data_IF_307243074427
#
_entry.id   IF_307243074427
#
_cell.length_a   1.000
_cell.length_b   1.000
_cell.length_c   1.000
_cell.angle_alpha   90.00
_cell.angle_beta   90.00
_cell.angle_gamma   90.00
#
_symmetry.space_group_name_H-M   'P 1'
#
loop_
_entity.id
_entity.type
_entity.pdbx_description
1 polymer ?
#
# COMPACT_ATOMS: atom_id res chain seq x y z
N UNK A 1 1.86 21.64 -10.77
CA UNK A 1 3.09 20.40 -10.74
C UNK A 1 2.41 19.25 -9.86
N UNK A 2 3.15 18.40 -10.63
CA UNK A 2 3.07 16.73 -9.89
C UNK A 2 3.98 16.72 -9.34
N UNK A 3 4.56 16.26 -8.23
CA UNK A 3 5.40 15.14 -7.96
C UNK A 3 5.42 13.33 -7.58
N UNK A 4 6.09 12.99 -8.18
CA UNK A 4 6.18 11.19 -7.67
C UNK A 4 7.21 10.94 -6.68
N UNK A 5 6.99 9.92 -5.52
CA UNK A 5 8.62 9.16 -5.21
C UNK A 5 7.88 7.40 -5.39
N UNK A 6 8.94 7.10 -5.98
CA UNK A 6 8.63 5.86 -6.24
C UNK A 6 9.47 4.84 -4.73
N UNK A 7 8.84 4.12 -4.51
CA UNK A 7 9.61 2.99 -3.39
C UNK A 7 9.90 1.33 -4.16
N UNK A 8 10.84 1.26 -4.22
CA UNK A 8 11.40 -0.10 -4.81
C UNK A 8 11.39 -1.09 -3.71
N UNK A 9 11.07 -2.32 -3.62
CA UNK A 9 10.85 -3.33 -2.73
C UNK A 9 11.98 -4.57 -2.85
N UNK A 10 13.16 -5.12 -2.55
CA UNK A 10 14.08 -6.13 -2.45
C UNK A 10 13.85 -7.21 -3.03
N UNK A 11 12.66 -7.71 -3.09
CA UNK A 11 11.92 -8.61 -3.88
C UNK A 11 9.85 -8.54 -3.88
N UNK A 12 10.28 -8.73 -5.43
CA UNK A 12 8.64 -8.87 -6.17
C UNK A 12 7.81 -9.73 -5.56
N UNK A 13 6.88 -8.84 -5.59
CA UNK A 13 5.59 -10.22 -4.78
C UNK A 13 3.79 -9.91 -5.32
N UNK A 14 3.93 -11.33 -5.60
CA UNK A 14 1.83 -11.05 -5.90
C UNK A 14 1.48 -9.88 -4.81
N UNK A 15 0.60 -9.02 -5.17
CA UNK A 15 0.30 -8.14 -4.01
C UNK A 15 -0.82 -8.08 -4.33
N UNK A 16 -2.11 -8.12 -3.30
CA UNK A 16 -3.25 -7.95 -3.18
C UNK A 16 -3.55 -6.25 -2.62
N UNK A 17 -2.63 -5.29 -2.06
CA UNK A 17 -3.01 -4.02 -1.68
C UNK A 17 -1.74 -3.01 -1.70
N UNK A 18 -1.39 -2.01 -1.87
CA UNK A 18 -0.37 -1.33 -1.63
C UNK A 18 -0.97 -0.05 -0.36
N UNK A 19 -0.57 -0.34 0.98
CA UNK A 19 -0.44 0.68 2.13
C UNK A 19 0.24 1.91 1.94
N UNK A 20 -0.23 3.00 2.02
CA UNK A 20 0.24 4.59 2.29
C UNK A 20 0.48 4.61 3.53
N UNK A 21 1.22 5.10 4.41
CA UNK A 21 0.92 5.96 6.05
C UNK A 21 1.12 6.94 5.45
N UNK A 22 0.50 8.25 6.07
CA UNK A 22 0.75 9.31 6.51
C UNK A 22 0.74 9.90 7.73
N UNK A 23 1.94 10.37 8.36
CA UNK A 23 1.78 11.08 9.73
C UNK A 23 1.70 12.32 9.80
N UNK A 24 1.76 12.85 9.04
CA UNK A 24 1.27 14.64 9.37
C UNK A 24 0.90 15.27 8.40
N UNK A 25 -0.16 15.88 8.71
CA UNK A 25 -0.68 17.09 7.76
C UNK A 25 -2.12 16.17 6.80
N UNK A 26 -2.37 17.24 5.22
CA UNK A 26 -3.72 16.34 4.88
C UNK A 26 -2.54 15.75 3.50
N UNK A 27 -1.58 15.54 3.77
CA UNK A 27 -0.69 14.60 2.78
C UNK A 27 -0.71 14.06 1.84
N UNK A 28 -1.18 14.83 0.56
CA UNK A 28 -1.69 14.63 -0.49
C UNK A 28 -1.26 13.53 -1.49
N UNK A 29 -1.22 12.27 -1.12
CA UNK A 29 -0.95 11.64 -2.19
C UNK A 29 -2.41 11.28 -2.90
N UNK A 30 -2.54 11.72 -4.00
CA UNK A 30 -3.45 11.60 -5.27
C UNK A 30 -3.56 10.37 -5.89
N UNK A 31 -2.74 9.38 -6.28
CA UNK A 31 -2.66 8.57 -6.99
C UNK A 31 -1.94 7.15 -6.98
N UNK A 32 -1.97 6.26 -6.52
CA UNK A 32 -0.75 5.07 -5.95
C UNK A 32 -0.69 4.37 -7.90
N UNK A 33 0.64 3.90 -8.01
CA UNK A 33 0.57 2.72 -9.04
C UNK A 33 1.33 1.74 -8.61
N UNK A 34 1.06 0.41 -8.32
CA UNK A 34 1.83 -0.58 -8.10
C UNK A 34 2.31 -0.57 -9.90
N UNK A 35 3.97 -1.21 -9.76
CA UNK A 35 4.56 -0.90 -10.96
C UNK A 35 5.30 -2.19 -11.03
N UNK A 36 4.76 -3.46 -11.88
CA UNK A 36 5.28 -4.92 -12.64
C UNK A 36 6.90 -5.01 -12.62
N UNK A 37 6.96 -5.93 -12.36
CA UNK A 37 8.33 -6.86 -12.52
C UNK A 37 9.15 -6.35 -14.55
N UNK A 38 7.98 -5.75 -15.17
CA UNK A 38 8.37 -5.77 -16.89
C UNK A 38 8.21 -4.04 -17.09
N UNK A 39 8.30 -2.98 -15.64
CA UNK A 39 7.76 -1.76 -15.48
C UNK A 39 6.43 -1.21 -15.99
N UNK A 40 5.39 -2.00 -16.19
CA UNK A 40 4.05 -1.89 -15.68
C UNK A 40 3.61 -1.17 -14.94
N UNK A 41 2.72 0.17 -15.25
CA UNK A 41 2.10 0.55 -13.91
C UNK A 41 0.95 0.42 -14.26
N UNK A 42 -0.27 -0.13 -12.91
CA UNK A 42 -1.21 -0.66 -12.97
C UNK A 42 -1.57 0.72 -11.65
N UNK A 43 -2.81 1.65 -11.78
CA UNK A 43 -3.49 2.59 -11.24
C UNK A 43 -4.22 1.80 -9.90
N UNK A 44 -4.10 1.48 -9.07
CA UNK A 44 -4.73 0.69 -7.77
C UNK A 44 -5.37 1.71 -6.81
N UNK A 45 -5.49 2.81 -7.04
CA UNK A 45 -5.87 4.14 -6.28
C UNK A 45 -5.87 5.28 -6.48
N UNK A 46 -7.11 5.81 -6.28
CA UNK A 46 -7.11 7.80 -6.71
C UNK A 46 -7.59 8.00 -5.58
N UNK A 47 -7.91 9.69 -5.13
CA UNK A 47 -8.60 10.27 -3.84
C UNK A 47 -8.21 10.03 -2.14
N UNK A 48 -7.75 11.43 -2.29
CA UNK A 48 -7.72 11.93 -0.77
C UNK A 48 -7.72 13.00 -0.63
N UNK A 49 -8.99 13.68 -1.13
CA UNK A 49 -9.30 14.84 -0.78
C UNK A 49 -9.92 15.03 0.27
N UNK A 50 -10.12 13.51 1.06
CA UNK A 50 -10.68 13.96 2.75
C UNK A 50 -9.97 14.66 3.55
N UNK A 51 -10.31 16.37 4.46
CA UNK A 51 -9.78 16.51 5.30
C UNK A 51 -9.04 16.22 6.26
N UNK A 52 -9.67 14.95 6.91
CA UNK A 52 -9.42 14.12 7.92
C UNK A 52 -8.25 13.03 7.36
N UNK A 53 -7.25 12.96 6.54
CA UNK A 53 -6.47 11.53 5.89
C UNK A 53 -6.51 10.34 7.08
N UNK A 54 -7.57 9.30 6.58
CA UNK A 54 -6.82 8.34 7.28
C UNK A 54 -5.30 7.84 7.41
N UNK A 55 -4.77 7.47 8.55
CA UNK A 55 -3.47 7.57 8.85
C UNK A 55 -2.94 6.37 7.74
N UNK A 56 -3.35 5.52 7.49
CA UNK A 56 -3.33 4.49 6.82
C UNK A 56 -4.54 4.46 5.49
N UNK A 57 -3.98 4.61 4.01
CA UNK A 57 -5.09 4.10 3.06
C UNK A 57 -4.35 3.08 2.47
N UNK A 58 -5.29 1.89 2.04
CA UNK A 58 -4.93 0.76 1.52
C UNK A 58 -5.49 0.71 0.48
N UNK A 59 -4.68 0.78 -0.85
CA UNK A 59 -4.86 0.48 -2.14
C UNK A 59 -5.54 -1.22 -2.53
N UNK A 60 -6.17 -1.58 -2.89
CA UNK A 60 -6.70 -2.67 -2.89
C UNK A 60 -6.59 -3.21 -4.52
N UNK A 61 -5.02 -4.41 -5.29
CA UNK A 61 -5.55 -4.79 -6.20
C UNK A 61 -6.70 -5.57 -6.74
N UNK A 62 -7.15 -5.41 -7.72
CA UNK A 62 -7.68 -6.46 -8.46
C UNK A 62 -6.37 -7.42 -8.22
N UNK A 63 -6.84 -8.79 -7.88
CA UNK A 63 -5.66 -10.18 -7.41
C UNK A 63 -4.44 -9.21 -9.13
N UNK A 64 -3.54 -9.36 -8.78
CA UNK A 64 -2.68 -9.30 -9.33
C UNK A 64 -1.91 -10.50 -10.02
N UNK A 65 -2.12 -10.97 -11.23
CA UNK A 65 -1.28 -11.77 -12.14
C UNK A 65 0.05 -11.63 -12.37
N UNK A 66 0.61 -10.36 -12.09
CA UNK A 66 1.88 -10.01 -12.02
C UNK A 66 2.24 -10.00 -10.06
N UNK A 67 4.00 -9.96 -10.17
CA UNK A 67 4.76 -9.71 -9.18
C UNK A 67 4.93 -7.78 -9.34
N UNK A 68 4.71 -7.34 -8.27
CA UNK A 68 5.03 -5.87 -8.12
C UNK A 68 6.50 -5.64 -7.40
N UNK A 69 7.27 -4.84 -7.96
CA UNK A 69 8.57 -4.61 -7.46
C UNK A 69 9.16 -3.14 -6.86
N UNK A 70 7.31 -2.20 -7.40
CA UNK A 70 8.09 -0.70 -6.44
C UNK A 70 6.11 -0.52 -6.49
N UNK A 71 5.86 0.52 -5.34
CA UNK A 71 5.03 1.58 -5.45
C UNK A 71 5.42 2.66 -6.24
N UNK A 72 4.56 3.21 -6.96
CA UNK A 72 4.68 5.13 -7.39
C UNK A 72 3.53 6.00 -6.69
N UNK A 73 4.03 6.53 -6.18
CA UNK A 73 2.79 7.62 -5.38
C UNK A 73 2.74 9.34 -5.64
N UNK A 74 2.11 9.32 -6.16
CA UNK A 74 1.48 10.96 -6.83
C UNK A 74 1.20 12.01 -5.74
N UNK A 75 1.90 13.06 -6.02
CA UNK A 75 1.70 13.82 -4.69
C UNK A 75 1.09 15.23 -5.45
N UNK A 76 0.18 15.42 -4.83
CA UNK A 76 -0.50 16.87 -4.80
C UNK A 76 -0.04 18.06 -4.09
N UNK A 77 1.08 19.05 -4.71
CA UNK A 77 1.31 19.95 -3.65
C UNK A 77 0.43 21.19 -2.82
N UNK A 78 -0.83 21.05 -2.96
CA UNK A 78 -1.60 22.70 -2.62
C UNK A 78 -2.26 22.19 -1.40
N UNK A 79 -2.02 21.13 -0.21
CA UNK A 79 -3.37 20.72 0.48
C UNK A 79 -2.66 21.15 2.14
N UNK A 80 -1.66 21.99 1.92
CA UNK A 80 -1.38 22.58 3.23
C UNK A 80 0.16 24.02 3.13
N UNK A 81 -0.39 24.87 2.32
CA UNK A 81 0.60 26.01 1.68
C UNK A 81 1.73 26.32 2.47
N UNK A 82 1.43 26.07 3.41
CA UNK A 82 2.64 26.85 4.72
C UNK A 82 3.11 25.03 5.47
N UNK A 83 3.11 24.73 4.77
CA UNK A 83 3.47 22.85 5.62
C UNK A 83 4.20 21.99 4.78
N UNK A 84 4.65 20.46 5.35
CA UNK A 84 4.89 19.84 3.86
C UNK A 84 4.31 18.81 3.75
N UNK A 85 4.02 18.17 2.56
CA UNK A 85 3.24 17.18 1.96
C UNK A 85 4.31 15.65 2.45
N UNK A 86 3.52 14.92 3.11
CA UNK A 86 4.13 13.85 3.75
C UNK A 86 3.77 12.46 3.58
N UNK A 87 4.54 11.55 2.90
CA UNK A 87 4.23 9.95 2.87
C UNK A 87 4.92 9.20 3.55
N UNK A 88 4.75 8.72 5.03
CA UNK A 88 5.26 8.09 6.31
C UNK A 88 6.01 6.56 5.91
N UNK A 89 4.94 5.76 5.68
CA UNK A 89 5.44 4.35 5.20
C UNK A 89 4.80 4.11 3.79
N UNK A 90 5.26 2.89 3.02
CA UNK A 90 4.78 2.42 2.24
C UNK A 90 4.82 0.68 2.26
N UNK A 91 3.96 0.03 2.25
CA UNK A 91 3.75 -1.43 2.55
C UNK A 91 3.07 -2.11 1.19
N UNK A 92 3.61 -3.20 0.84
CA UNK A 92 3.26 -4.50 -0.22
C UNK A 92 2.14 -5.06 0.77
N UNK A 93 1.04 -5.82 0.78
CA UNK A 93 0.30 -6.93 1.02
C UNK A 93 0.12 -7.98 0.16
N UNK A 94 0.65 -9.31 0.75
CA UNK A 94 0.41 -10.48 -0.02
C UNK A 94 -1.00 -11.06 0.26
N UNK A 95 -1.61 -11.70 -0.73
CA UNK A 95 -2.51 -12.41 -0.29
C UNK A 95 -2.60 -13.56 0.89
N UNK A 96 -3.20 -13.35 1.77
CA UNK A 96 -3.38 -14.23 3.28
C UNK A 96 -2.71 -15.92 2.93
N UNK A 97 -1.43 -16.17 2.74
CA UNK A 97 -1.83 -17.23 2.70
C UNK A 97 -2.14 -18.47 3.27
N UNK A 98 -3.36 -18.56 2.69
CA UNK A 98 -4.45 -19.73 3.36
C UNK A 98 -3.41 -20.73 4.30
N UNK A 99 -3.53 -21.26 5.28
CA UNK A 99 -3.02 -22.11 6.31
C UNK A 99 -2.93 -23.37 5.61
N UNK A 100 -1.58 -23.50 5.02
CA UNK A 100 -1.36 -25.29 4.20
C UNK A 100 -2.44 -25.90 5.24
N UNK A 101 -3.35 -26.44 5.11
CA UNK A 101 -3.74 -27.47 5.66
C UNK A 101 -2.96 -28.75 6.06
N UNK A 102 -2.55 -29.03 7.56
CA UNK A 102 -1.59 -29.95 8.23
C UNK A 102 -2.09 -31.10 7.12
N UNK A 103 -1.01 -32.09 6.82
CA UNK A 103 -1.44 -33.16 6.26
C UNK A 103 -2.72 -34.10 6.28
N UNK A 104 -2.80 -33.67 7.91
CA UNK A 104 -3.86 -34.47 8.62
C UNK A 104 -5.25 -33.77 8.88
N UNK A 105 -5.49 -33.11 8.80
CA UNK A 105 -6.75 -31.99 8.58
C UNK A 105 -6.64 -30.62 9.93
N UNK A 106 -6.05 -30.95 10.45
CA UNK A 106 -6.09 -29.88 11.52
C UNK A 106 -5.59 -28.16 11.47
N UNK A 107 -6.44 -27.57 11.94
CA UNK A 107 -6.63 -26.05 11.95
C UNK A 107 -5.02 -25.14 12.32
N UNK A 108 -4.43 -24.87 11.88
CA UNK A 108 -3.50 -24.22 12.24
C UNK A 108 -3.79 -23.64 14.00
N UNK A 109 -2.74 -23.71 14.72
CA UNK A 109 -3.06 -23.13 16.10
C UNK A 109 -2.87 -21.97 16.09
N UNK A 110 -4.24 -20.98 16.66
CA UNK A 110 -4.70 -19.76 16.55
C UNK A 110 -4.38 -19.50 18.17
N UNK A 111 -3.24 -18.79 18.30
CA UNK A 111 -2.04 -18.56 19.30
C UNK A 111 -3.11 -16.58 19.45
N UNK A 112 -4.31 -16.92 20.05
CA UNK A 112 -5.38 -16.08 20.68
C UNK A 112 -4.36 -15.17 21.53
N UNK A 113 -3.19 -14.39 21.23
CA UNK A 113 -3.00 -13.52 22.37
C UNK A 113 -3.94 -12.02 22.60
N UNK A 114 -4.93 -12.95 23.95
CA UNK A 114 -5.48 -12.37 25.08
C UNK A 114 -4.35 -11.79 25.82
N UNK A 115 -4.00 -10.68 25.77
CA UNK A 115 -3.65 -9.57 26.83
C UNK A 115 -4.13 -8.23 27.45
N UNK A 116 -5.49 -8.24 28.13
CA UNK A 116 -5.13 -7.74 29.20
C UNK A 116 -4.86 -6.13 29.10
#
# INVERSE_FOLDING_TARGET
MVHSIAVSFRQPVYATAVLVRKTYGNGAATKVFAVDTLDGGHQVWADLTQPNPTVNSTATLPKARCQVKSARIMVGPNHGIGTHEEIGAVQLHRPESVPRRHPNGRPPYNRTRSSR
#
